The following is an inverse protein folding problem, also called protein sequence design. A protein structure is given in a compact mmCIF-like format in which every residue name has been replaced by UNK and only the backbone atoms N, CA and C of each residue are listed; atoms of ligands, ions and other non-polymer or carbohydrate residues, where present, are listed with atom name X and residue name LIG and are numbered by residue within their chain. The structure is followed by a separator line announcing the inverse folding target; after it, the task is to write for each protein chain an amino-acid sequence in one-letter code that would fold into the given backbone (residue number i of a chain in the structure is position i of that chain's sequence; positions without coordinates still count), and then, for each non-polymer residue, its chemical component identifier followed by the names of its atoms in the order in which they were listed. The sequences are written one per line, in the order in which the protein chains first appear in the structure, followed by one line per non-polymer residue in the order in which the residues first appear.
data_IF_927625598581
#
_entry.id   IF_927625598581
#
_cell.length_a   1.000
_cell.length_b   1.000
_cell.length_c   1.000
_cell.angle_alpha   90.00
_cell.angle_beta   90.00
_cell.angle_gamma   90.00
#
_symmetry.space_group_name_H-M   'P 1'
#
loop_
_entity.id
_entity.type
_entity.pdbx_description
1 polymer ?
#
# COMPACT_ATOMS: atom_id res chain seq x y z
N UNK A 1 28.64 -55.25 -28.79
CA UNK A 1 27.68 -55.36 -27.69
C UNK A 1 28.59 -54.17 -26.43
N UNK A 2 29.44 -54.40 -27.04
CA UNK A 2 30.43 -53.30 -26.01
C UNK A 2 30.07 -51.62 -26.51
N UNK A 3 30.04 -51.30 -27.75
CA UNK A 3 29.54 -50.45 -28.39
C UNK A 3 27.81 -49.81 -27.77
N UNK A 4 26.99 -51.02 -28.17
CA UNK A 4 25.87 -50.64 -27.34
C UNK A 4 25.45 -50.13 -25.64
N UNK A 5 26.23 -50.64 -25.41
CA UNK A 5 26.51 -50.29 -23.75
C UNK A 5 26.84 -49.35 -23.40
N UNK A 6 27.97 -48.48 -24.70
CA UNK A 6 28.45 -47.18 -24.07
C UNK A 6 27.30 -46.74 -24.51
N UNK A 7 26.47 -46.56 -25.83
CA UNK A 7 25.85 -45.67 -26.27
C UNK A 7 25.04 -45.85 -25.13
N UNK A 8 24.36 -46.66 -24.76
CA UNK A 8 23.41 -46.50 -23.52
C UNK A 8 23.67 -45.94 -22.50
N UNK A 9 24.78 -46.09 -21.88
CA UNK A 9 25.43 -45.41 -20.70
C UNK A 9 25.43 -44.11 -21.12
N UNK A 10 25.77 -43.48 -22.11
CA UNK A 10 26.03 -41.76 -22.93
C UNK A 10 24.33 -41.54 -22.53
N UNK A 11 23.52 -42.19 -23.35
CA UNK A 11 22.15 -41.54 -23.29
C UNK A 11 21.65 -41.23 -21.81
N UNK A 12 21.73 -42.29 -20.91
CA UNK A 12 21.37 -42.51 -19.63
C UNK A 12 22.09 -41.02 -18.56
N UNK A 13 23.39 -41.00 -19.19
CA UNK A 13 24.10 -39.90 -18.48
C UNK A 13 23.56 -38.72 -18.86
N UNK A 14 23.47 -38.39 -20.42
CA UNK A 14 22.54 -37.10 -21.23
C UNK A 14 21.24 -36.72 -20.28
N UNK A 15 20.50 -37.79 -20.39
CA UNK A 15 18.71 -37.94 -19.13
C UNK A 15 19.30 -37.31 -17.94
N UNK A 16 20.30 -37.82 -17.45
CA UNK A 16 20.40 -37.71 -15.78
C UNK A 16 20.60 -36.07 -15.78
N UNK A 17 21.83 -35.58 -16.67
CA UNK A 17 22.28 -34.28 -16.81
C UNK A 17 21.17 -33.48 -17.39
N UNK A 18 20.47 -33.44 -17.76
CA UNK A 18 19.28 -32.51 -18.50
C UNK A 18 18.02 -32.46 -17.10
N UNK A 19 18.32 -33.70 -16.53
CA UNK A 19 16.98 -33.77 -15.13
C UNK A 19 17.64 -32.94 -14.30
N UNK A 20 18.69 -33.18 -13.80
CA UNK A 20 19.38 -32.30 -12.77
C UNK A 20 19.12 -30.60 -13.08
N UNK A 21 19.33 -30.12 -14.38
CA UNK A 21 19.85 -28.77 -14.87
C UNK A 21 18.19 -28.63 -14.67
N UNK A 22 17.32 -29.27 -14.89
CA UNK A 22 15.71 -28.74 -14.70
C UNK A 22 15.80 -28.37 -13.28
N UNK A 23 16.04 -29.57 -12.52
CA UNK A 23 16.25 -29.42 -10.99
C UNK A 23 16.47 -28.30 -10.72
N UNK A 24 17.48 -27.95 -10.92
CA UNK A 24 18.45 -26.61 -10.20
C UNK A 24 18.05 -25.22 -10.87
N UNK A 25 16.98 -25.48 -12.23
CA UNK A 25 16.76 -24.27 -12.57
C UNK A 25 15.68 -24.17 -11.64
N UNK A 26 15.19 -25.08 -11.48
CA UNK A 26 13.74 -25.13 -10.26
C UNK A 26 14.07 -24.45 -9.31
N UNK A 27 15.10 -25.25 -8.55
CA UNK A 27 15.81 -24.89 -7.10
C UNK A 27 16.06 -23.27 -7.26
N UNK A 28 16.89 -22.92 -8.00
CA UNK A 28 17.65 -21.45 -8.00
C UNK A 28 15.92 -20.64 -8.15
N UNK A 29 14.98 -20.87 -8.97
CA UNK A 29 13.84 -20.44 -9.31
C UNK A 29 13.16 -20.53 -7.85
N UNK A 30 12.85 -21.21 -6.69
CA UNK A 30 12.71 -21.06 -5.75
C UNK A 30 13.35 -20.46 -4.91
N UNK A 31 14.70 -20.40 -4.70
CA UNK A 31 15.48 -19.81 -3.65
C UNK A 31 15.67 -18.43 -4.05
N UNK A 32 15.36 -18.12 -4.94
CA UNK A 32 15.46 -16.14 -5.44
C UNK A 32 14.42 -15.78 -4.98
N UNK A 33 13.03 -16.44 -5.00
CA UNK A 33 11.80 -15.98 -4.93
C UNK A 33 11.27 -15.68 -3.19
N UNK A 34 11.71 -17.26 -2.44
CA UNK A 34 11.85 -17.17 -1.14
C UNK A 34 13.04 -16.12 -0.42
N UNK A 35 14.15 -15.76 -1.44
CA UNK A 35 14.79 -14.40 -0.30
C UNK A 35 14.47 -13.34 -0.46
N UNK A 36 13.37 -12.99 -2.03
CA UNK A 36 12.84 -11.74 -1.70
C UNK A 36 11.73 -11.60 -1.15
N UNK A 37 10.78 -12.66 -0.89
CA UNK A 37 9.84 -12.64 -0.08
C UNK A 37 10.15 -12.60 1.52
N UNK A 38 11.21 -12.51 1.96
CA UNK A 38 11.53 -12.79 3.64
C UNK A 38 12.31 -11.15 3.58
N UNK A 39 12.38 -10.13 2.94
CA UNK A 39 12.80 -8.78 3.21
C UNK A 39 12.61 -8.50 4.15
N UNK A 40 11.39 -8.31 4.48
CA UNK A 40 11.17 -7.82 5.82
C UNK A 40 10.59 -8.94 6.90
N UNK A 41 10.41 -9.07 7.90
CA UNK A 41 9.98 -9.89 9.23
C UNK A 41 8.80 -9.53 8.97
N UNK A 42 7.34 -10.13 9.67
CA UNK A 42 5.70 -9.80 10.19
C UNK A 42 6.03 -8.57 10.86
N UNK A 43 7.14 -8.99 12.05
CA UNK A 43 7.30 -7.98 12.77
C UNK A 43 7.96 -6.06 12.66
N UNK A 44 8.42 -6.48 11.61
CA UNK A 44 9.13 -4.82 10.74
C UNK A 44 8.35 -4.58 10.14
N UNK A 45 7.16 -5.17 9.28
CA UNK A 45 6.09 -4.69 9.00
C UNK A 45 4.97 -4.21 9.67
N UNK A 46 5.17 -4.59 11.00
CA UNK A 46 3.87 -4.02 12.12
C UNK A 46 4.78 -2.34 12.08
N UNK A 47 6.09 -2.62 12.87
CA UNK A 47 6.95 -1.36 13.67
C UNK A 47 6.83 -0.27 12.62
N UNK A 48 6.69 -0.05 10.69
CA UNK A 48 7.04 0.60 10.09
C UNK A 48 5.53 1.12 10.07
N UNK A 49 4.54 0.10 10.09
CA UNK A 49 3.09 0.76 9.82
C UNK A 49 2.86 1.49 11.23
N UNK A 50 3.35 1.25 12.48
CA UNK A 50 3.51 2.04 13.65
C UNK A 50 3.80 3.50 13.49
N UNK A 51 5.30 3.36 13.08
CA UNK A 51 6.03 4.68 12.49
C UNK A 51 5.17 5.52 12.14
N UNK A 52 4.73 4.83 10.86
CA UNK A 52 3.88 5.23 9.89
C UNK A 52 2.46 6.37 10.19
N UNK A 53 1.79 5.69 11.31
CA UNK A 53 0.53 6.15 12.00
C UNK A 53 1.43 7.03 12.47
N UNK A 54 2.56 7.02 13.67
CA UNK A 54 3.03 8.37 14.25
C UNK A 54 3.50 9.21 13.78
N UNK A 55 3.87 9.31 12.48
CA UNK A 55 4.47 10.21 11.28
C UNK A 55 3.23 11.15 10.93
N UNK A 56 1.87 10.01 10.29
CA UNK A 56 0.51 10.93 9.82
C UNK A 56 0.40 11.98 11.43
N UNK A 57 0.57 11.09 12.51
CA UNK A 57 -0.06 11.74 13.96
C UNK A 57 0.04 13.06 14.17
N UNK A 58 1.98 13.24 13.55
CA UNK A 58 2.73 14.36 14.05
C UNK A 58 2.51 15.62 12.85
N UNK A 59 2.69 14.87 11.79
CA UNK A 59 2.55 15.92 10.68
C UNK A 59 0.98 17.19 10.94
N UNK A 60 -0.19 16.04 10.86
CA UNK A 60 -1.52 16.58 10.92
C UNK A 60 -1.54 17.51 12.33
N UNK A 61 -0.95 16.99 13.53
CA UNK A 61 -1.37 18.11 14.95
C UNK A 61 -0.09 19.32 14.36
N UNK A 62 1.10 19.08 13.67
CA UNK A 62 1.46 20.57 12.80
C UNK A 62 1.31 21.41 12.21
N UNK A 63 0.39 20.02 11.11
CA UNK A 63 -0.18 21.34 9.85
C UNK A 63 -1.45 22.12 10.75
N UNK A 64 -2.52 21.38 11.63
CA UNK A 64 -3.56 21.78 11.99
C UNK A 64 -3.47 23.39 13.01
N UNK A 65 -2.35 22.97 13.72
CA UNK A 65 -1.92 23.91 14.61
C UNK A 65 -1.08 25.26 13.69
N UNK A 66 -0.76 25.00 13.04
CA UNK A 66 0.05 26.08 12.12
C UNK A 66 -0.51 27.02 11.09
N UNK A 67 -1.97 26.01 10.51
CA UNK A 67 -3.19 26.65 9.83
C UNK A 67 -4.06 27.26 10.52
N UNK A 68 -4.17 26.83 11.64
CA UNK A 68 -5.20 28.09 12.79
C UNK A 68 -4.10 29.02 13.32
N UNK A 69 -3.26 28.92 13.67
CA UNK A 69 -2.40 30.10 13.84
C UNK A 69 -2.20 31.15 13.20
N UNK A 70 -2.18 30.83 11.85
CA UNK A 70 -2.20 31.85 10.80
C UNK A 70 -3.58 32.64 10.62
N UNK A 71 -3.20 34.39 10.76
CA UNK A 71 -4.13 35.21 11.16
C UNK A 71 -4.78 35.40 9.31
N UNK A 72 -4.00 35.24 8.69
CA UNK A 72 -4.48 35.85 7.32
C UNK A 72 -4.53 34.90 6.47
N UNK A 73 -5.77 34.10 6.60
CA UNK A 73 -5.98 32.96 5.18
C UNK A 73 -6.47 33.69 4.31
N UNK A 74 -6.08 33.51 3.25
CA UNK A 74 -6.14 34.50 1.68
C UNK A 74 -7.84 34.13 1.49
N UNK A 75 -8.43 35.31 0.78
CA UNK A 75 -9.78 35.13 0.29
C UNK A 75 -9.54 34.33 -0.93
N UNK A 76 -9.63 33.04 -1.06
CA UNK A 76 -9.84 32.09 -2.45
C UNK A 76 -11.40 32.19 -3.26
N UNK A 77 -11.30 32.34 -4.00
CA UNK A 77 -12.11 31.88 -5.29
C UNK A 77 -13.25 31.12 -4.68
N UNK A 78 -14.84 31.35 -4.70
CA UNK A 78 -15.95 31.00 -3.71
C UNK A 78 -15.98 29.91 -4.68
N UNK A 79 -15.89 30.06 -6.04
CA UNK A 79 -15.61 28.43 -6.74
C UNK A 79 -15.40 27.20 -6.36
N UNK A 80 -13.67 27.74 -5.98
CA UNK A 80 -12.72 27.08 -5.38
C UNK A 80 -13.59 26.40 -4.14
N UNK A 81 -13.59 27.48 -3.07
CA UNK A 81 -14.06 26.88 -1.74
C UNK A 81 -15.23 25.92 -2.25
N UNK A 82 -16.69 26.10 -3.16
CA UNK A 82 -17.27 25.40 -2.83
C UNK A 82 -16.51 23.62 -3.32
N UNK A 83 -16.16 23.84 -4.55
CA UNK A 83 -15.35 22.50 -4.77
C UNK A 83 -14.44 21.91 -3.64
N UNK A 84 -13.94 22.76 -2.95
CA UNK A 84 -13.34 21.83 -1.19
C UNK A 84 -14.46 21.43 -0.67
N UNK A 85 -15.41 22.33 -0.41
CA UNK A 85 -16.75 21.74 0.79
C UNK A 85 -17.27 20.85 -0.10
N UNK A 86 -17.50 20.38 -1.41
CA UNK A 86 -17.95 19.41 -1.88
C UNK A 86 -17.06 18.14 -1.95
N UNK A 87 -15.71 18.03 -2.10
CA UNK A 87 -14.67 17.13 -1.64
C UNK A 87 -14.49 17.25 -0.04
N UNK A 88 -14.50 17.69 0.91
CA UNK A 88 -14.65 17.08 1.99
C UNK A 88 -16.05 16.88 2.65
N UNK A 89 -17.06 17.15 1.99
CA UNK A 89 -18.29 16.20 2.00
C UNK A 89 -18.07 14.82 1.68
N UNK A 90 -17.57 14.76 0.30
CA UNK A 90 -17.88 12.92 -0.36
C UNK A 90 -16.64 12.43 0.76
N UNK A 91 -15.61 12.52 1.70
CA UNK A 91 -14.41 11.96 2.06
C UNK A 91 -14.82 11.81 3.59
N UNK A 92 -15.52 12.79 4.00
CA UNK A 92 -15.44 13.65 5.51
C UNK A 92 -16.90 12.99 6.03
N UNK A 93 -18.32 13.31 5.50
CA UNK A 93 -19.11 13.25 5.12
C UNK A 93 -19.79 14.79 5.50
N UNK A 94 -20.70 15.24 5.80
CA UNK A 94 -21.98 16.08 5.99
C UNK A 94 -21.50 16.63 7.25
N UNK A 95 -21.88 15.70 7.84
CA UNK A 95 -21.86 16.47 9.66
C UNK A 95 -20.41 16.47 9.88
N UNK A 96 -18.75 16.12 9.40
CA UNK A 96 -17.81 16.35 9.78
C UNK A 96 -17.88 18.05 8.85
N UNK A 97 -17.71 18.08 8.00
CA UNK A 97 -17.87 19.77 7.05
C UNK A 97 -18.70 20.20 7.43
N UNK A 98 -19.89 19.98 8.51
CA UNK A 98 -20.50 21.24 9.12
C UNK A 98 -19.53 21.52 10.74
N UNK A 99 -19.38 20.34 11.05
CA UNK A 99 -17.73 20.31 12.36
C UNK A 99 -16.95 21.46 11.82
N UNK A 100 -15.75 21.26 11.33
CA UNK A 100 -14.94 21.82 10.13
C UNK A 100 -15.43 23.44 10.27
N UNK A 101 -16.86 24.02 9.45
CA UNK A 101 -17.03 25.22 9.40
C UNK A 101 -17.08 25.83 10.56
N UNK A 102 -18.04 25.18 11.55
CA UNK A 102 -17.87 25.82 12.78
C UNK A 102 -16.54 25.77 13.10
N UNK A 103 -16.02 25.34 13.80
CA UNK A 103 -14.48 25.13 14.37
C UNK A 103 -13.94 26.42 13.75
N UNK A 104 -14.03 26.67 13.02
CA UNK A 104 -13.29 28.24 12.01
C UNK A 104 -13.90 29.36 12.60
N UNK A 105 -15.12 29.43 12.86
CA UNK A 105 -15.89 30.41 12.82
C UNK A 105 -16.17 30.99 14.15
N UNK A 106 -15.24 30.21 15.69
CA UNK A 106 -15.64 29.53 16.85
C UNK A 106 -14.41 29.79 17.61
N UNK A 107 -14.26 28.20 18.43
CA UNK A 107 -12.67 27.81 18.86
C UNK A 107 -11.31 27.93 18.14
N UNK A 108 -11.52 27.55 16.71
CA UNK A 108 -10.40 26.83 16.23
C UNK A 108 -9.46 25.84 17.20
N UNK A 109 -10.44 25.20 17.67
CA UNK A 109 -9.65 23.38 18.10
C UNK A 109 -8.87 22.96 16.92
N UNK A 110 -7.60 23.04 16.75
CA UNK A 110 -6.55 22.11 16.24
C UNK A 110 -7.15 20.68 16.19
N UNK A 111 -7.76 19.88 16.99
CA UNK A 111 -7.96 18.73 17.14
C UNK A 111 -9.28 18.07 15.74
N UNK A 112 -9.75 19.09 15.74
CA UNK A 112 -11.38 18.52 14.86
C UNK A 112 -10.00 18.83 13.13
N UNK A 113 -9.66 20.12 12.57
CA UNK A 113 -8.83 19.95 11.70
C UNK A 113 -7.58 18.80 11.59
N UNK A 114 -7.43 18.26 12.21
CA UNK A 114 -5.75 17.08 12.45
C UNK A 114 -6.90 15.79 12.56
N UNK A 115 -8.02 15.78 12.91
CA UNK A 115 -8.61 14.29 12.67
C UNK A 115 -9.17 14.52 11.56
N UNK A 116 -9.43 15.26 10.55
CA UNK A 116 -9.83 15.41 9.41
C UNK A 116 -8.75 15.44 8.48
N UNK A 117 -7.72 15.88 8.64
CA UNK A 117 -5.74 15.42 7.94
C UNK A 117 -5.74 13.76 8.33
N UNK A 118 -6.07 13.35 9.58
CA UNK A 118 -5.21 12.27 10.33
C UNK A 118 -6.28 10.80 9.15
N UNK A 119 -7.27 11.21 9.02
CA UNK A 119 -8.73 10.43 8.26
C UNK A 119 -8.81 10.48 7.02
N UNK A 120 -8.04 11.89 6.34
CA UNK A 120 -7.82 11.28 4.64
C UNK A 120 -6.17 11.09 4.58
N UNK A 121 -5.40 11.13 5.52
CA UNK A 121 -3.91 10.73 4.72
C UNK A 121 -4.00 8.99 5.43
N UNK A 122 -4.35 8.61 6.03
CA UNK A 122 -4.58 7.63 6.91
C UNK A 122 -5.43 6.38 5.03
N UNK A 123 -6.89 7.12 5.26
CA UNK A 123 -7.32 6.74 3.97
C UNK A 123 -6.23 6.01 3.05
N UNK A 124 -5.53 7.46 2.38
CA UNK A 124 -4.93 7.55 0.82
C UNK A 124 -4.03 6.76 1.33
N UNK A 125 -3.21 6.29 2.63
CA UNK A 125 -2.22 5.22 2.78
C UNK A 125 -2.54 3.99 2.60
N UNK A 126 -3.97 3.65 3.16
CA UNK A 126 -5.04 2.30 2.90
C UNK A 126 -4.66 2.11 1.92
N UNK A 127 -5.16 3.40 1.03
CA UNK A 127 -5.15 2.96 -0.58
C UNK A 127 -3.99 2.31 -1.20
N UNK A 128 -2.99 3.06 -0.71
CA UNK A 128 -1.21 2.35 -1.48
C UNK A 128 -1.13 1.33 -0.96
N UNK A 129 -1.66 0.91 0.30
CA UNK A 129 -1.09 -0.59 0.68
C UNK A 129 -1.68 -1.57 -0.14
N UNK A 130 -3.10 -1.20 -0.16
CA UNK A 130 -4.30 -2.53 -0.81
C UNK A 130 -4.63 -2.88 -1.92
N UNK A 131 -3.93 -1.48 -2.99
CA UNK A 131 -4.43 -1.37 -4.56
C UNK A 131 -2.73 -1.91 -5.03
N UNK A 132 -2.49 -2.82 -5.96
CA UNK A 132 -1.64 -3.04 -7.03
C UNK A 132 -1.74 -2.43 -7.87
N UNK A 133 -2.80 -1.88 -8.15
CA UNK A 133 -2.76 -0.60 -9.28
C UNK A 133 -3.64 0.61 -8.45
N UNK A 134 -3.08 2.01 -8.52
CA UNK A 134 -3.70 2.72 -8.37
C UNK A 134 -4.78 3.62 -8.88
N UNK A 135 -4.59 3.20 -10.35
CA UNK A 135 -5.55 3.96 -11.37
C UNK A 135 -6.17 2.77 -11.86
N UNK A 136 -6.44 1.28 -11.88
CA UNK A 136 -7.14 0.48 -12.61
C UNK A 136 -7.54 -0.49 -11.28
N UNK A 137 -8.96 -0.42 -11.23
CA UNK A 137 -9.90 -0.96 -10.30
C UNK A 137 -10.08 -2.75 -11.03
N UNK A 138 -9.98 -2.67 -11.89
CA UNK A 138 -10.56 -3.76 -12.34
C UNK A 138 -9.37 -4.97 -12.49
N UNK A 139 -8.29 -4.39 -12.57
CA UNK A 139 -6.55 -5.35 -12.03
C UNK A 139 -6.50 -5.26 -11.29
N UNK A 140 -7.01 -4.32 -9.84
CA UNK A 140 -7.33 -4.47 -8.62
C UNK A 140 -7.93 -5.87 -8.08
N UNK A 141 -9.21 -5.96 -8.52
CA UNK A 141 -10.34 -6.98 -8.34
C UNK A 141 -9.53 -8.40 -8.94
N UNK A 142 -8.83 -8.20 -10.36
CA UNK A 142 -8.63 -9.83 -10.79
C UNK A 142 -7.33 -10.01 -9.57
N UNK A 143 -6.33 -9.07 -9.46
CA UNK A 143 -5.03 -9.59 -8.56
C UNK A 143 -5.54 -9.77 -6.79
N UNK A 144 -6.73 -9.17 -6.75
CA UNK A 144 -6.71 -9.64 -5.70
C UNK A 144 -7.53 -11.18 -5.16
N UNK A 145 -8.17 -11.12 -6.21
CA UNK A 145 -8.86 -12.58 -6.46
C UNK A 145 -7.89 -13.48 -6.53
N UNK A 146 -6.65 -13.40 -7.53
CA UNK A 146 -5.81 -14.22 -7.65
C UNK A 146 -5.16 -14.27 -6.34
N UNK A 147 -4.49 -13.20 -5.63
CA UNK A 147 -3.79 -13.29 -4.71
C UNK A 147 -4.32 -14.52 -3.36
N UNK A 148 -5.63 -13.78 -2.90
CA UNK A 148 -6.68 -14.96 -2.47
C UNK A 148 -6.53 -16.17 -2.30
N UNK A 149 -6.77 -16.59 -3.71
CA UNK A 149 -6.85 -17.68 -4.45
C UNK A 149 -5.74 -19.06 -4.40
N UNK A 150 -4.18 -17.91 -4.45
CA UNK A 150 -3.02 -18.58 -3.98
C UNK A 150 -2.66 -18.55 -2.28
N UNK A 151 -3.56 -17.56 -1.53
CA UNK A 151 -2.80 -18.01 -0.08
C UNK A 151 -3.67 -18.92 0.35
N UNK A 152 -5.20 -19.32 -0.32
CA UNK A 152 -5.94 -20.26 -0.01
C UNK A 152 -5.75 -21.94 -0.38
N UNK A 153 -4.30 -21.69 -0.84
CA UNK A 153 -4.02 -23.57 -1.41
C UNK A 153 -2.42 -23.78 -1.12
N UNK A 154 -1.88 -22.47 -0.18
CA UNK A 154 -0.79 -22.94 0.53
C UNK A 154 -0.74 -23.29 1.88
#
# INVERSE_FOLDING_TARGET
RMEAMMEQTETKHSQMTALLDVRTAELKGTQTFLVKADLFSGGDVIRLVEMLNQEIFQCCAWVAETVLSEENIPKDDERVVEDCRATVEKNLGRKFRRLLEKNLATVKDPLILQTALQVTLVSYCLNLLVNFDLTNESVNKMLTFIYEQACAKG
#
